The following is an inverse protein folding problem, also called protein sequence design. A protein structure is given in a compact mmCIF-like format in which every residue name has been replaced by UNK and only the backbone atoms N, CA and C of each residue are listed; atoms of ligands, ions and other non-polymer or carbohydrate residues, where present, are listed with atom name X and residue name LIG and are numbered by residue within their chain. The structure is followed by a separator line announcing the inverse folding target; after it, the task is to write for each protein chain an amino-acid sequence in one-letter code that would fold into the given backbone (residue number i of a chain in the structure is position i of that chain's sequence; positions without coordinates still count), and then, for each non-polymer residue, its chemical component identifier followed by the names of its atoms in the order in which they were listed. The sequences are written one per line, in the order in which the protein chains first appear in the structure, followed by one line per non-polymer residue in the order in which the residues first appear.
data_IF_767371389242
#
_entry.id   IF_767371389242
#
_cell.length_a   1.000
_cell.length_b   1.000
_cell.length_c   1.000
_cell.angle_alpha   90.00
_cell.angle_beta   90.00
_cell.angle_gamma   90.00
#
_symmetry.space_group_name_H-M   'P 1'
#
loop_
_entity.id
_entity.type
_entity.pdbx_description
1 polymer ?
#
# COMPACT_ATOMS: atom_id res chain seq x y z
N UNK A 1 -21.27 16.31 30.78
CA UNK A 1 -19.89 15.29 30.52
C UNK A 1 -18.63 15.96 29.72
N UNK A 2 -17.41 16.02 30.11
CA UNK A 2 -16.15 16.70 28.61
C UNK A 2 -16.38 15.79 27.95
N UNK A 3 -15.75 15.73 26.50
CA UNK A 3 -15.20 15.32 25.59
C UNK A 3 -13.96 15.88 24.99
N UNK A 4 -13.50 14.54 25.16
CA UNK A 4 -12.00 14.33 24.74
C UNK A 4 -12.20 13.75 23.26
N UNK A 5 -11.50 14.97 22.46
CA UNK A 5 -11.59 14.42 21.09
C UNK A 5 -9.96 13.65 20.47
N UNK A 6 -10.71 12.64 19.79
CA UNK A 6 -9.12 11.94 19.23
C UNK A 6 -9.09 12.64 17.72
N UNK A 7 -7.58 12.76 17.82
CA UNK A 7 -6.58 13.74 16.58
C UNK A 7 -5.41 12.96 16.59
N UNK A 8 -5.76 12.38 14.89
CA UNK A 8 -4.59 11.61 14.38
C UNK A 8 -3.20 12.44 14.47
N UNK A 9 -2.39 12.08 14.95
CA UNK A 9 -0.54 12.26 14.60
C UNK A 9 -0.52 12.30 13.14
N UNK A 10 0.48 12.87 12.92
CA UNK A 10 1.32 13.00 11.63
C UNK A 10 1.39 11.55 10.94
N UNK A 11 2.40 10.76 12.02
CA UNK A 11 2.33 9.61 11.77
C UNK A 11 1.04 8.16 11.28
N UNK A 12 0.04 8.62 12.37
CA UNK A 12 -1.16 8.53 12.03
C UNK A 12 -2.32 8.57 10.65
N UNK A 13 -2.24 9.61 10.62
CA UNK A 13 -2.57 10.50 8.68
C UNK A 13 -1.82 9.74 8.13
N UNK A 14 -0.65 9.56 7.75
CA UNK A 14 0.15 8.38 6.89
C UNK A 14 0.10 7.23 6.67
N UNK A 15 -0.85 6.37 7.43
CA UNK A 15 -1.51 5.34 7.75
C UNK A 15 -2.58 5.18 6.65
N UNK A 16 -3.21 6.21 6.15
CA UNK A 16 -4.09 6.06 4.98
C UNK A 16 -3.50 5.50 3.83
N UNK A 17 -2.51 5.37 3.56
CA UNK A 17 -2.07 3.93 2.00
C UNK A 17 -2.04 3.13 2.35
N UNK A 18 -2.03 2.74 3.84
CA UNK A 18 -2.21 0.92 4.07
C UNK A 18 -3.56 1.02 4.26
N UNK A 19 -4.72 1.78 4.34
CA UNK A 19 -5.93 1.35 4.97
C UNK A 19 -6.28 1.64 3.52
N UNK A 20 -5.98 2.08 2.25
CA UNK A 20 -6.35 2.22 0.78
C UNK A 20 -5.70 0.52 0.18
N UNK A 21 -4.79 0.31 0.95
CA UNK A 21 -4.01 -0.90 -0.19
C UNK A 21 -4.98 -2.19 0.44
N UNK A 22 -5.43 -1.96 1.95
CA UNK A 22 -6.34 -3.00 2.65
C UNK A 22 -7.72 -3.34 1.85
N UNK A 23 -8.26 -1.99 1.40
CA UNK A 23 -9.87 -1.59 0.74
C UNK A 23 -9.50 -2.38 -0.47
N UNK A 24 -8.64 -2.17 -1.53
CA UNK A 24 -8.29 -2.22 -2.87
C UNK A 24 -8.23 -3.69 -2.68
N UNK A 25 -7.32 -4.23 -1.91
CA UNK A 25 -7.31 -6.07 -1.33
C UNK A 25 -9.12 -6.51 -1.32
N UNK A 26 -9.52 -6.43 -0.09
CA UNK A 26 -10.69 -6.30 -0.20
C UNK A 26 -11.67 -6.27 -1.04
N UNK A 27 -11.84 -4.99 -1.72
CA UNK A 27 -12.49 -5.14 -2.95
C UNK A 27 -12.50 -5.93 -3.77
N UNK A 28 -10.97 -7.08 -4.61
CA UNK A 28 -11.11 -7.59 -5.51
C UNK A 28 -11.12 -8.95 -5.01
N UNK A 29 -11.62 -8.83 -3.93
CA UNK A 29 -11.73 -10.23 -3.51
C UNK A 29 -12.98 -10.56 -2.31
N UNK A 30 -14.04 -9.35 -3.14
CA UNK A 30 -15.46 -9.18 -2.48
C UNK A 30 -15.33 -9.73 -1.06
N UNK A 31 -14.58 -9.16 -0.02
CA UNK A 31 -14.50 -9.06 1.10
C UNK A 31 -15.70 -8.93 2.01
N UNK A 32 -16.31 -8.16 1.50
CA UNK A 32 -17.76 -7.08 2.09
C UNK A 32 -18.76 -8.74 2.11
N UNK A 33 -18.48 -9.63 1.01
CA UNK A 33 -19.56 -10.12 0.14
C UNK A 33 -20.92 -9.52 -0.37
N UNK A 34 -20.57 -8.43 -0.70
CA UNK A 34 -21.54 -7.49 -1.69
C UNK A 34 -21.72 -7.60 -2.96
N UNK A 35 -21.11 -8.30 -3.94
CA UNK A 35 -20.54 -8.32 -5.13
C UNK A 35 -19.78 -7.22 -6.11
N UNK A 36 -20.04 -5.86 -4.98
CA UNK A 36 -18.94 -4.44 -5.88
C UNK A 36 -18.97 -4.04 -4.99
N UNK A 37 -17.72 -3.39 -4.69
CA UNK A 37 -16.93 -2.04 -4.05
C UNK A 37 -17.94 -1.20 -2.97
N UNK A 38 -17.99 -1.10 -2.03
CA UNK A 38 -18.96 0.10 -1.13
C UNK A 38 -18.22 1.27 -1.21
N UNK A 39 -17.32 1.29 -1.59
CA UNK A 39 -16.71 2.27 -1.64
C UNK A 39 -15.86 2.83 -2.55
N UNK A 40 -15.54 4.12 -3.54
CA UNK A 40 -14.88 4.17 -4.50
C UNK A 40 -13.63 5.22 -3.89
N UNK A 41 -12.28 5.29 -4.47
CA UNK A 41 -11.47 6.11 -4.54
C UNK A 41 -11.13 6.80 -5.94
N UNK A 42 -11.95 8.50 -6.18
CA UNK A 42 -11.67 8.88 -6.99
C UNK A 42 -10.35 9.79 -6.69
N UNK A 43 -9.98 10.81 -8.04
CA UNK A 43 -9.11 12.29 -7.87
C UNK A 43 -10.76 12.83 -7.79
N UNK A 44 -10.26 13.97 -6.85
CA UNK A 44 -11.35 15.26 -6.96
C UNK A 44 -11.52 15.76 -8.24
N UNK A 45 -10.39 15.98 -8.88
CA UNK A 45 -10.19 16.87 -9.72
C UNK A 45 -10.45 16.75 -11.11
N UNK A 46 -10.78 15.15 -11.48
CA UNK A 46 -10.98 14.81 -12.88
C UNK A 46 -12.11 13.27 -13.01
N UNK A 47 -12.79 13.02 -11.49
CA UNK A 47 -13.43 12.12 -10.62
C UNK A 47 -12.93 10.74 -11.39
N UNK A 48 -12.16 10.94 -11.83
CA UNK A 48 -11.59 9.38 -12.53
C UNK A 48 -10.98 8.36 -10.98
N UNK A 49 -11.11 7.12 -11.37
CA UNK A 49 -11.16 6.14 -10.16
C UNK A 49 -9.09 6.32 -10.46
N UNK A 50 -8.85 5.62 -8.77
CA UNK A 50 -7.70 5.97 -8.32
C UNK A 50 -7.51 4.36 -7.43
N UNK A 51 -5.73 4.41 -8.49
CA UNK A 51 -4.92 2.91 -7.69
C UNK A 51 -4.01 2.91 -7.28
N UNK A 52 -3.80 2.34 -6.44
CA UNK A 52 -2.29 2.10 -5.30
C UNK A 52 -1.33 1.39 -6.35
N UNK A 53 -0.52 2.44 -6.65
CA UNK A 53 1.01 1.73 -7.42
C UNK A 53 2.48 2.64 -6.78
N UNK A 54 3.38 1.89 -6.88
CA UNK A 54 4.58 2.23 -6.27
C UNK A 54 5.19 3.10 -8.06
N UNK A 55 5.35 3.63 -7.68
CA UNK A 55 5.74 4.98 -8.82
C UNK A 55 7.42 5.16 -8.43
N UNK A 56 7.73 5.40 -9.74
CA UNK A 56 9.12 5.61 -9.94
C UNK A 56 9.16 7.65 -10.09
N UNK A 57 9.77 8.14 -9.24
CA UNK A 57 9.52 9.09 -8.57
C UNK A 57 10.29 10.41 -9.92
N UNK A 58 11.26 9.54 -10.46
CA UNK A 58 11.78 10.53 -12.09
C UNK A 58 10.99 10.26 -12.97
N UNK A 59 10.10 9.38 -13.32
CA UNK A 59 9.92 9.26 -14.41
C UNK A 59 8.06 9.12 -13.60
N UNK A 60 7.52 9.32 -13.04
CA UNK A 60 5.82 9.21 -12.43
C UNK A 60 5.56 8.17 -12.88
N UNK A 61 6.03 7.48 -13.27
CA UNK A 61 5.13 6.00 -13.92
C UNK A 61 4.78 5.00 -13.01
N UNK A 62 3.71 4.41 -12.77
CA UNK A 62 3.35 2.61 -12.27
C UNK A 62 4.80 1.85 -12.57
N UNK A 63 5.16 1.43 -11.52
CA UNK A 63 6.33 0.22 -11.51
C UNK A 63 5.28 -1.22 -11.53
N UNK A 64 5.33 -2.32 -12.44
CA UNK A 64 4.27 -3.22 -11.97
C UNK A 64 4.91 -3.88 -11.17
N UNK A 65 3.87 -5.09 -10.58
CA UNK A 65 5.16 -5.84 -9.59
C UNK A 65 5.82 -6.82 -10.23
N UNK A 66 5.94 -7.30 -11.49
CA UNK A 66 7.29 -8.27 -11.80
C UNK A 66 8.49 -7.02 -11.73
N UNK A 67 8.42 -5.95 -12.09
CA UNK A 67 9.85 -5.16 -11.98
C UNK A 67 9.69 -4.84 -10.58
N UNK A 68 9.10 -4.88 -9.19
CA UNK A 68 9.60 -4.21 -8.20
C UNK A 68 10.65 -5.66 -7.52
N UNK A 69 11.52 -5.14 -6.88
CA UNK A 69 12.46 -5.67 -5.76
C UNK A 69 12.69 -5.23 -4.99
N UNK A 70 13.09 -5.96 -3.68
CA UNK A 70 13.16 -5.63 -2.58
C UNK A 70 14.72 -5.57 -2.07
N UNK A 71 15.24 -4.51 -1.53
CA UNK A 71 16.74 -4.79 -1.93
C UNK A 71 17.11 -4.29 0.14
N UNK A 72 18.20 -4.19 1.05
CA UNK A 72 18.05 -4.15 2.33
C UNK A 72 18.50 -2.62 2.31
N UNK A 73 18.75 -1.61 2.91
CA UNK A 73 18.76 -0.32 2.99
C UNK A 73 19.49 0.05 4.08
N UNK A 74 20.34 1.28 3.65
CA UNK A 74 21.98 1.88 4.96
C UNK A 74 21.00 1.63 6.23
N UNK A 75 20.14 1.90 6.82
CA UNK A 75 19.68 0.92 7.73
C UNK A 75 19.55 -0.85 8.38
N UNK A 76 19.73 -1.79 7.45
CA UNK A 76 19.41 -2.64 7.41
C UNK A 76 20.13 -3.53 8.55
N UNK A 77 19.80 -4.29 9.83
CA UNK A 77 20.62 -4.92 10.27
C UNK A 77 20.60 -6.27 9.77
N UNK A 78 21.39 -7.46 10.62
CA UNK A 78 21.46 -8.58 9.86
C UNK A 78 20.59 -9.42 9.44
N UNK A 79 19.42 -9.35 10.32
CA UNK A 79 18.11 -10.21 10.10
C UNK A 79 17.10 -9.65 8.83
N UNK A 80 17.07 -8.21 8.69
CA UNK A 80 16.33 -7.91 7.56
C UNK A 80 17.81 -8.41 6.37
N UNK A 81 18.58 -8.42 6.16
CA UNK A 81 19.58 -8.80 5.38
C UNK A 81 19.11 -10.02 5.27
N UNK A 82 19.45 -10.90 5.88
CA UNK A 82 19.23 -12.23 5.89
C UNK A 82 17.51 -12.99 5.42
N UNK A 83 16.69 -11.73 6.13
CA UNK A 83 15.01 -12.14 5.56
C UNK A 83 14.89 -11.83 3.81
N UNK A 84 15.71 -10.72 3.27
CA UNK A 84 15.34 -10.34 1.82
C UNK A 84 16.08 -11.10 1.17
N UNK A 85 17.36 -11.80 1.42
CA UNK A 85 18.24 -12.96 0.88
C UNK A 85 17.15 -13.88 0.50
N UNK A 86 16.79 -14.50 1.73
CA UNK A 86 15.54 -15.87 1.78
C UNK A 86 14.27 -15.48 0.93
N UNK A 87 14.18 -14.19 1.00
CA UNK A 87 13.07 -13.88 -0.37
C UNK A 87 13.73 -14.02 -1.81
N UNK A 88 14.53 -13.61 -1.52
CA UNK A 88 15.36 -13.62 -3.30
C UNK A 88 15.71 -14.48 -3.80
N UNK A 89 15.71 -15.76 -2.84
CA UNK A 89 16.34 -17.32 -3.10
C UNK A 89 14.94 -18.25 -3.59
N UNK A 90 13.74 -17.55 -3.25
CA UNK A 90 12.64 -18.88 -3.86
C UNK A 90 12.43 -18.63 -5.06
N UNK A 91 12.28 -19.35 -6.15
CA UNK A 91 12.05 -19.41 -7.56
C UNK A 91 10.79 -19.15 -7.63
N UNK A 92 10.00 -18.26 -8.75
CA UNK A 92 8.81 -18.32 -8.39
C UNK A 92 8.18 -19.51 -9.23
N UNK A 93 7.31 -20.34 -8.14
CA UNK A 93 6.19 -21.06 -8.78
C UNK A 93 5.30 -20.93 -9.16
#
# INVERSE_FOLDING_TARGET
PPRDEYRLTEKGRDLWKVITALREWGDRWDASGYGAPTIEVVDRDTERELRLALVDPQTGQSVPRERVTYRPGPGADEAVHALLQRASARPAS
#
